data_IF_881131828130
#
_entry.id   IF_881131828130
#
_cell.length_a   1.000
_cell.length_b   1.000
_cell.length_c   1.000
_cell.angle_alpha   90.00
_cell.angle_beta   90.00
_cell.angle_gamma   90.00
#
_symmetry.space_group_name_H-M   'P 1'
#
loop_
_entity.id
_entity.type
_entity.pdbx_description
1 polymer ?
#
# COMPACT_ATOMS: atom_id res chain seq x y z
N UNK A 1 5.33 10.06 -8.21
CA UNK A 1 4.53 9.50 -6.94
C UNK A 1 4.63 8.25 -6.88
N UNK A 2 4.88 6.94 -6.13
CA UNK A 2 4.75 5.67 -5.89
C UNK A 2 3.61 5.35 -5.15
N UNK A 3 2.57 4.63 -5.80
CA UNK A 3 1.51 3.47 -5.17
C UNK A 3 2.31 2.44 -4.56
N UNK A 4 1.99 2.13 -3.07
CA UNK A 4 2.37 1.01 -2.21
C UNK A 4 1.30 -0.66 -2.85
N UNK A 5 0.43 0.01 -3.43
CA UNK A 5 -0.27 -0.91 -4.44
C UNK A 5 0.20 -1.68 -4.56
N UNK A 6 1.04 -1.43 -5.63
CA UNK A 6 1.86 -2.27 -6.70
C UNK A 6 3.17 -2.82 -6.33
N UNK A 7 2.76 -3.24 -5.12
CA UNK A 7 3.43 -4.40 -4.02
C UNK A 7 2.46 -5.57 -3.49
N UNK A 8 1.20 -5.52 -3.91
CA UNK A 8 0.68 -6.53 -3.90
C UNK A 8 0.90 -7.96 -4.14
N UNK A 9 0.69 -8.54 -3.36
CA UNK A 9 0.83 -10.34 -4.26
C UNK A 9 0.06 -10.67 -5.10
N UNK A 10 0.02 -11.10 -5.96
CA UNK A 10 -0.58 -11.71 -7.02
C UNK A 10 -1.70 -12.25 -6.96
N UNK A 11 -2.36 -12.86 -7.92
CA UNK A 11 -3.75 -13.57 -7.68
C UNK A 11 -2.89 -15.39 -7.54
N UNK A 12 -2.36 -15.31 -8.31
CA UNK A 12 -1.67 -16.84 -8.35
C UNK A 12 -0.65 -16.99 -6.96
N UNK A 13 0.07 -16.06 -6.17
CA UNK A 13 0.69 -15.78 -4.89
C UNK A 13 -0.52 -15.97 -3.77
N UNK A 14 -1.58 -15.78 -4.04
CA UNK A 14 -2.54 -15.57 -3.15
C UNK A 14 -3.29 -16.95 -3.30
N UNK A 15 -3.11 -18.18 -4.47
CA UNK A 15 -3.63 -18.97 -4.56
C UNK A 15 -2.78 -20.10 -4.05
N UNK A 16 -1.37 -19.54 -4.11
CA UNK A 16 -0.57 -20.66 -3.51
C UNK A 16 -0.16 -20.36 -1.88
N UNK A 17 -1.13 -19.55 -1.49
CA UNK A 17 -0.88 -19.72 0.15
C UNK A 17 -1.50 -20.80 0.63
N UNK A 18 -1.21 -21.29 2.05
CA UNK A 18 -1.83 -22.48 3.03
C UNK A 18 -3.45 -22.15 2.62
N UNK A 19 -3.65 -20.87 3.21
CA UNK A 19 -5.50 -20.60 3.08
C UNK A 19 -5.61 -19.37 1.82
N UNK A 20 -5.76 -20.31 0.88
CA UNK A 20 -5.90 -19.06 -0.28
C UNK A 20 -7.69 -18.59 -0.17
N UNK A 21 -8.26 -18.85 0.32
CA UNK A 21 -9.86 -18.70 0.55
C UNK A 21 -9.55 -17.03 1.63
N UNK A 22 -8.61 -17.49 2.66
CA UNK A 22 -8.74 -16.40 3.35
C UNK A 22 -7.66 -15.11 2.90
N UNK A 23 -6.84 -15.88 2.32
CA UNK A 23 -5.82 -14.93 1.76
C UNK A 23 -6.12 -13.87 0.32
N UNK A 24 -7.44 -14.04 -0.54
CA UNK A 24 -8.18 -13.34 -1.00
C UNK A 24 -9.38 -12.20 -0.30
N UNK A 25 -9.93 -13.09 0.61
CA UNK A 25 -11.05 -12.80 1.43
C UNK A 25 -10.43 -11.09 2.14
N UNK A 26 -9.24 -11.17 2.89
CA UNK A 26 -8.49 -10.66 3.22
C UNK A 26 -6.99 -9.77 2.46
N UNK A 27 -7.59 -9.65 1.07
CA UNK A 27 -6.46 -9.40 -0.13
C UNK A 27 -6.31 -7.61 0.47
N UNK A 28 -5.45 -6.91 0.84
CA UNK A 28 -5.17 -5.52 1.01
C UNK A 28 -4.90 -5.54 2.57
N UNK A 29 -4.84 -6.54 2.96
CA UNK A 29 -4.11 -6.91 4.51
C UNK A 29 -2.56 -6.63 4.44
N UNK A 30 -1.68 -6.32 5.18
CA UNK A 30 -0.52 -5.91 4.87
C UNK A 30 0.22 -7.70 4.69
N UNK A 31 0.16 -8.49 4.90
CA UNK A 31 0.69 -9.62 5.21
C UNK A 31 0.37 -10.33 3.75
N UNK A 32 -0.39 -9.78 3.05
CA UNK A 32 -0.82 -10.11 1.35
C UNK A 32 -0.18 -9.22 0.11
N UNK A 33 0.89 -8.52 0.48
CA UNK A 33 2.14 -7.89 0.33
C UNK A 33 3.55 -7.93 0.43
N UNK A 34 3.95 -7.67 -1.11
CA UNK A 34 5.60 -8.35 -0.88
C UNK A 34 6.66 -7.27 -0.36
N UNK A 35 6.53 -7.50 1.35
CA UNK A 35 6.98 -6.48 1.99
C UNK A 35 8.32 -6.15 1.49
N UNK A 36 9.26 -7.62 1.74
CA UNK A 36 10.66 -7.42 1.10
C UNK A 36 11.10 -7.02 0.08
N UNK A 37 10.16 -7.02 -0.89
CA UNK A 37 10.66 -6.61 -2.44
C UNK A 37 10.36 -5.30 -2.32
N UNK A 38 9.25 -4.26 -1.33
CA UNK A 38 8.80 -3.10 -1.31
C UNK A 38 10.27 -2.31 -0.21
N UNK A 39 10.82 -3.08 0.95
CA UNK A 39 11.99 -2.76 1.36
C UNK A 39 12.78 -2.28 0.55
N UNK A 40 13.21 -3.77 -0.30
CA UNK A 40 14.45 -3.11 -1.26
C UNK A 40 14.27 -2.75 -1.93
N UNK A 41 13.40 -2.19 -2.36
CA UNK A 41 12.76 -1.07 -3.72
C UNK A 41 13.44 0.37 -2.77
N UNK A 42 13.13 0.70 -1.13
CA UNK A 42 13.47 1.64 -0.38
C UNK A 42 14.67 1.96 -0.38
N UNK A 43 15.45 0.28 0.15
CA UNK A 43 16.74 0.92 -0.21
C UNK A 43 17.54 0.76 -1.60
N UNK A 44 16.82 0.89 -2.48
CA UNK A 44 17.63 0.97 -3.75
C UNK A 44 17.27 2.50 -4.45
N UNK A 45 16.22 3.23 -3.29
CA UNK A 45 15.84 4.77 -3.39
C UNK A 45 16.87 5.33 -2.68
N UNK A 46 17.73 4.74 -1.63
CA UNK A 46 18.82 5.35 -0.66
C UNK A 46 20.05 5.06 -1.24
N UNK A 47 20.88 4.43 -2.53
CA UNK A 47 21.72 4.44 -2.86
C UNK A 47 22.05 5.99 -3.08
N UNK A 48 23.34 6.01 -2.70
CA UNK A 48 23.91 7.17 -3.35
C UNK A 48 24.22 7.52 -4.69
N UNK A 49 23.42 8.85 -5.27
CA UNK A 49 23.82 9.21 -6.47
C UNK A 49 25.14 9.17 -7.39
N UNK A 50 24.66 8.49 -8.77
CA UNK A 50 25.89 8.71 -9.15
C UNK A 50 25.65 8.96 -10.73
N UNK A 51 26.49 9.53 -12.16
CA UNK A 51 25.91 9.72 -12.96
C UNK A 51 25.52 8.59 -14.35
N UNK A 52 26.13 7.75 -13.79
CA UNK A 52 25.87 6.27 -14.45
C UNK A 52 24.68 5.51 -13.77
N UNK A 53 23.20 6.27 -12.94
CA UNK A 53 22.93 5.19 -12.24
C UNK A 53 21.42 4.96 -13.25
N UNK A 54 21.18 3.91 -13.19
CA UNK A 54 20.54 3.17 -14.03
C UNK A 54 19.03 4.04 -13.82
N UNK A 55 17.65 4.37 -14.61
CA UNK A 55 16.69 4.18 -13.85
C UNK A 55 16.51 3.42 -13.09
N UNK A 56 15.70 3.65 -11.93
CA UNK A 56 14.84 2.84 -11.09
C UNK A 56 13.53 2.62 -11.27
N UNK A 57 12.94 1.23 -11.50
CA UNK A 57 11.60 1.46 -11.21
C UNK A 57 10.90 0.49 -10.21
N UNK A 58 9.57 0.73 -10.29
CA UNK A 58 8.65 0.01 -9.25
C UNK A 58 7.40 -0.42 -9.81
N UNK A 59 6.49 -1.09 -9.38
CA UNK A 59 5.19 -1.85 -10.14
C UNK A 59 4.45 -1.03 -9.74
N UNK A 60 3.00 -0.92 -10.72
CA UNK A 60 1.64 -0.74 -10.04
C UNK A 60 0.77 -1.24 -10.21
N UNK A 61 -0.53 -1.16 -9.56
CA UNK A 61 -1.37 -2.21 -9.32
C UNK A 61 -2.90 -1.24 -10.01
N UNK A 62 -3.32 -2.46 -10.77
CA UNK A 62 -4.31 -2.34 -12.01
C UNK A 62 -5.32 -2.63 -11.46
N UNK A 63 -6.54 -1.84 -10.58
CA UNK A 63 -7.82 -2.48 -10.00
C UNK A 63 -8.54 -2.86 -10.87
N UNK A 64 -8.58 -3.17 -12.16
CA UNK A 64 -9.09 -3.68 -13.07
C UNK A 64 -9.17 -4.78 -13.65
N UNK A 65 -7.73 -5.04 -13.49
CA UNK A 65 -7.04 -6.61 -13.72
C UNK A 65 -6.72 -7.27 -12.44
N UNK A 66 -6.74 -6.67 -11.38
CA UNK A 66 -6.29 -6.93 -9.93
C UNK A 66 -5.45 -7.76 -9.52
N UNK A 67 -4.14 -7.17 -10.73
CA UNK A 67 -2.93 -7.62 -10.21
C UNK A 67 -1.50 -6.88 -10.70
N UNK A 68 -0.48 -6.76 -10.12
CA UNK A 68 0.30 -5.64 -10.05
C UNK A 68 0.83 -6.25 -11.58
N UNK A 69 1.42 -4.81 -11.80
CA UNK A 69 2.06 -4.60 -13.09
C UNK A 69 3.28 -4.67 -12.51
N UNK A 70 4.34 -5.14 -12.97
CA UNK A 70 6.17 -4.64 -12.61
C UNK A 70 6.51 -3.41 -13.49
N UNK A 71 7.78 -2.91 -13.59
CA UNK A 71 8.44 -2.19 -13.96
C UNK A 71 7.51 -0.86 -14.42
N UNK A 72 6.01 -0.86 -14.14
CA UNK A 72 5.17 0.40 -14.63
C UNK A 72 5.45 1.78 -14.25
N UNK A 73 6.35 2.02 -13.32
CA UNK A 73 6.40 3.31 -12.51
C UNK A 73 8.03 3.51 -12.95
N UNK A 74 8.80 4.74 -13.46
CA UNK A 74 10.29 4.88 -13.91
C UNK A 74 10.12 5.78 -12.69
N UNK A 75 11.77 5.97 -12.33
CA UNK A 75 12.52 6.48 -11.15
C UNK A 75 13.69 7.26 -11.65
N UNK A 76 13.63 8.19 -12.46
CA UNK A 76 14.96 8.39 -12.79
C UNK A 76 15.77 8.89 -11.83
N UNK A 77 17.04 9.30 -12.33
CA UNK A 77 18.41 9.71 -11.70
C UNK A 77 18.10 11.77 -11.33
N UNK A 78 17.28 11.77 -12.24
CA UNK A 78 16.95 13.24 -11.96
C UNK A 78 15.60 13.84 -10.94
N UNK A 79 14.89 12.62 -10.11
CA UNK A 79 14.22 13.03 -9.36
C UNK A 79 14.86 13.12 -7.98
N UNK A 80 14.60 14.40 -7.55
CA UNK A 80 15.59 14.97 -6.47
C UNK A 80 13.77 14.13 -5.20
N UNK A 81 13.07 14.57 -5.45
CA UNK A 81 11.30 13.93 -4.68
C UNK A 81 10.99 12.69 -5.19
N UNK A 82 10.98 11.44 -4.44
CA UNK A 82 10.06 10.48 -4.17
C UNK A 82 9.14 10.23 -3.22
N UNK A 83 7.59 10.48 -3.95
CA UNK A 83 6.38 10.57 -2.82
C UNK A 83 6.14 9.11 -2.87
N UNK A 84 5.94 8.39 -1.76
CA UNK A 84 5.18 6.51 -1.45
C UNK A 84 3.79 6.75 -0.57
N UNK A 85 2.84 6.87 -1.41
CA UNK A 85 1.77 6.48 -0.67
C UNK A 85 1.02 5.22 -0.38
N UNK A 86 0.54 5.01 0.48
CA UNK A 86 -0.03 3.54 0.74
C UNK A 86 -0.32 3.67 2.81
N UNK A 87 -0.90 2.54 2.82
CA UNK A 87 -1.76 2.43 4.39
C UNK A 87 -0.73 2.34 4.75
N UNK A 88 0.53 1.21 4.20
CA UNK A 88 1.42 0.62 5.52
C UNK A 88 3.30 1.25 5.19
N UNK A 89 3.01 2.16 4.49
CA UNK A 89 4.44 2.89 4.05
C UNK A 89 5.16 3.34 5.56
N UNK A 90 4.53 2.97 6.45
CA UNK A 90 4.86 3.78 8.06
C UNK A 90 4.55 2.65 8.92
N UNK A 91 3.77 1.39 8.55
CA UNK A 91 3.93 0.22 9.60
C UNK A 91 4.66 -0.03 10.69
N UNK A 92 4.78 -0.06 11.41
CA UNK A 92 5.83 -0.61 13.04
C UNK A 92 5.65 -2.05 12.97
N UNK A 93 5.61 -2.55 12.51
CA UNK A 93 5.71 -4.22 11.75
C UNK A 93 7.58 -4.65 11.65
N UNK A 94 7.75 -5.61 11.92
CA UNK A 94 8.88 -6.27 11.34
C UNK A 94 8.62 -6.34 10.00
N UNK A 95 9.88 -5.78 8.74
CA UNK A 95 9.74 -5.70 7.69
C UNK A 95 9.69 -4.55 7.18
N UNK A 96 8.38 -4.47 7.60
CA UNK A 96 7.47 -2.48 7.04
C UNK A 96 8.59 -1.79 7.92
N UNK A 97 9.21 -1.77 9.18
CA UNK A 97 9.75 -0.86 10.05
C UNK A 97 11.23 -0.17 9.42
N UNK A 98 11.63 -1.26 8.58
CA UNK A 98 12.84 -0.71 7.98
C UNK A 98 12.65 0.17 6.63
N UNK A 99 11.65 -0.06 5.80
CA UNK A 99 11.36 0.78 4.93
C UNK A 99 10.45 2.36 5.46
N UNK A 100 10.07 2.24 6.53
CA UNK A 100 9.73 3.74 6.83
C UNK A 100 10.27 4.24 7.81
N UNK A 101 11.93 3.66 8.09
CA UNK A 101 12.85 4.64 8.66
C UNK A 101 13.77 4.94 8.25
N UNK A 102 13.48 4.44 6.95
CA UNK A 102 14.78 4.83 5.55
C UNK A 102 13.61 6.20 4.65
N UNK A 103 12.74 6.49 5.86
CA UNK A 103 12.33 8.08 4.46
C UNK A 103 12.74 8.72 5.47
N UNK A 104 12.86 9.85 4.93
CA UNK A 104 13.52 11.21 5.20
C UNK A 104 11.78 11.88 5.86
N UNK A 105 11.30 12.35 5.20
CA UNK A 105 9.73 12.39 5.89
C UNK A 105 8.68 11.32 5.73
N UNK A 106 7.76 11.89 6.92
CA UNK A 106 6.43 11.30 7.00
C UNK A 106 5.68 11.29 7.41
N UNK A 107 4.10 11.53 6.28
CA UNK A 107 3.32 12.04 6.42
C UNK A 107 2.06 11.47 6.99
N UNK A 108 1.75 12.06 7.91
CA UNK A 108 0.12 11.22 8.19
C UNK A 108 -1.25 12.12 7.83
N UNK A 109 -1.95 11.21 6.69
CA UNK A 109 -3.45 12.09 6.14
C UNK A 109 -4.56 11.73 7.20
N UNK A 110 -5.01 12.49 8.12
CA UNK A 110 -5.98 12.10 9.09
C UNK A 110 -6.90 12.96 8.77
N UNK A 111 -8.15 11.85 8.54
CA UNK A 111 -9.43 12.30 7.92
C UNK A 111 -10.52 12.02 9.47
N UNK A 112 -11.75 12.45 9.45
CA UNK A 112 -12.68 11.93 10.21
C UNK A 112 -13.65 10.59 9.88
N UNK A 113 -13.36 9.81 10.89
CA UNK A 113 -14.33 8.87 9.92
C UNK A 113 -15.18 8.72 8.94
N UNK A 114 -16.53 9.20 9.47
CA UNK A 114 -17.69 9.25 8.92
C UNK A 114 -17.66 9.95 7.74
N UNK A 115 -16.31 10.75 7.68
CA UNK A 115 -16.15 11.49 5.98
C UNK A 115 -15.37 10.21 5.30
N UNK A 116 -14.24 9.70 6.12
CA UNK A 116 -13.27 9.02 5.34
C UNK A 116 -14.64 7.71 4.64
N UNK A 117 -15.70 7.08 5.59
CA UNK A 117 -16.70 6.02 5.44
C UNK A 117 -17.42 6.72 4.07
N UNK A 118 -18.29 7.47 4.03
CA UNK A 118 -18.66 7.75 3.10
C UNK A 118 -18.26 8.13 1.69
N UNK A 119 -17.16 8.34 1.81
CA UNK A 119 -16.12 8.68 0.61
C UNK A 119 -16.11 7.49 0.03
N UNK A 120 -15.55 6.47 1.04
CA UNK A 120 -15.56 4.54 0.58
C UNK A 120 -16.53 3.91 0.18
N UNK A 121 -17.43 4.22 0.79
CA UNK A 121 -18.91 3.43 0.01
C UNK A 121 -19.26 3.86 -1.19
N UNK A 122 -18.97 5.20 -1.52
CA UNK A 122 -19.49 5.60 -2.49
C UNK A 122 -18.32 5.36 -3.79
N UNK A 123 -16.94 5.16 -3.20
CA UNK A 123 -15.59 4.50 -4.34
C UNK A 123 -15.80 2.79 -4.69
N UNK A 124 -16.37 2.45 -3.46
CA UNK A 124 -16.70 1.24 -3.81
C UNK A 124 -17.63 0.53 -4.72
N UNK A 125 -19.06 1.28 -5.02
CA UNK A 125 -19.85 1.33 -5.81
C UNK A 125 -19.42 1.70 -7.18
N UNK A 126 -18.79 2.54 -7.25
CA UNK A 126 -18.22 3.39 -8.45
C UNK A 126 -17.01 2.61 -9.25
N UNK A 127 -16.28 2.00 -8.63
CA UNK A 127 -15.15 1.28 -8.97
C UNK A 127 -15.33 -0.24 -9.15
N UNK A 128 -16.83 -0.83 -8.82
CA UNK A 128 -17.34 -2.22 -9.04
C UNK A 128 -16.38 -2.91 -7.65
N UNK A 129 -15.79 -2.19 -6.67
CA UNK A 129 -15.20 -3.31 -5.72
C UNK A 129 -16.09 -3.76 -4.76
N UNK A 130 -17.35 -3.33 -4.81
CA UNK A 130 -19.11 -3.72 -4.03
C UNK A 130 -20.12 -3.66 -5.43
N UNK A 131 -21.03 -4.82 -5.22
CA UNK A 131 -21.63 -4.93 -6.61
C UNK A 131 -22.61 -4.01 -6.22
N UNK A 132 -23.31 -3.24 -4.84
CA UNK A 132 -23.96 -2.55 -4.71
C UNK A 132 -23.66 -2.03 -2.86
N UNK A 133 -24.66 -0.71 -2.68
CA UNK A 133 -24.76 0.04 -1.58
C UNK A 133 -24.36 -1.14 -0.06
N UNK A 134 -25.21 -2.21 -0.03
CA UNK A 134 -25.20 -2.62 0.83
C UNK A 134 -23.54 -3.67 1.12
N UNK A 135 -23.33 -3.96 0.46
CA UNK A 135 -21.84 -4.92 0.24
C UNK A 135 -20.65 -3.28 0.79
N UNK A 136 -20.84 -2.73 0.21
CA UNK A 136 -19.76 -1.42 -0.17
C UNK A 136 -20.05 -0.99 1.98
N UNK A 137 -20.71 -0.61 2.42
CA UNK A 137 -21.17 -0.76 3.20
C UNK A 137 -20.44 -2.01 4.01
N UNK A 138 -21.23 -2.81 4.32
CA UNK A 138 -20.62 -4.03 5.04
C UNK A 138 -18.76 -3.80 4.83
N UNK A 139 -18.72 -3.54 3.55
CA UNK A 139 -16.81 -3.89 3.51
C UNK A 139 -16.05 -2.93 4.17
N UNK A 140 -16.74 -1.48 4.16
CA UNK A 140 -16.25 -0.11 5.13
C UNK A 140 -15.95 -0.55 6.08
N UNK A 141 -17.32 -1.20 7.29
CA UNK A 141 -17.78 -1.77 8.92
C UNK A 141 -16.51 -2.91 8.87
N UNK A 142 -16.59 -3.73 8.01
CA UNK A 142 -15.60 -5.24 8.14
C UNK A 142 -14.27 -5.19 8.00
N UNK A 143 -14.22 -4.12 6.97
CA UNK A 143 -12.69 -4.41 6.38
C UNK A 143 -11.48 -3.28 6.66
N UNK A 144 -12.20 -1.86 6.29
CA UNK A 144 -11.67 -0.61 6.14
C UNK A 144 -11.78 0.03 7.47
N UNK A 145 -12.58 -0.17 8.13
CA UNK A 145 -12.30 0.21 9.80
C UNK A 145 -11.71 -0.40 10.99
N UNK A 146 -11.59 -1.64 10.91
CA UNK A 146 -10.71 -2.40 11.55
C UNK A 146 -9.32 -2.28 11.23
N UNK A 147 -8.90 -1.91 10.17
CA UNK A 147 -7.75 -1.97 8.90
C UNK A 147 -7.33 -0.15 9.76
N UNK A 148 -7.84 0.50 9.68
CA UNK A 148 -7.69 1.84 10.02
C UNK A 148 -7.08 1.93 11.52
N UNK A 149 -7.52 1.25 12.60
CA UNK A 149 -8.01 1.19 14.22
C UNK A 149 -6.33 0.72 14.08
N UNK A 150 -6.09 -0.67 13.50
CA UNK A 150 -4.98 -1.39 13.25
C UNK A 150 -3.52 -0.96 12.91
N UNK A 151 -3.73 0.30 12.23
CA UNK A 151 -2.96 1.47 11.37
C UNK A 151 -3.03 2.54 11.58
N UNK A 152 -3.28 3.26 12.94
CA UNK A 152 -3.55 4.34 12.69
C UNK A 152 -2.27 4.88 13.03
N UNK A 153 -2.00 6.33 13.49
CA UNK A 153 -1.18 6.91 13.37
C UNK A 153 0.15 6.46 14.92
N UNK A 154 -0.58 5.96 15.93
CA UNK A 154 0.07 5.33 16.97
C UNK A 154 1.07 4.16 16.57
N UNK A 155 0.62 3.61 15.72
CA UNK A 155 1.40 2.25 15.24
C UNK A 155 2.54 2.47 14.16
N UNK A 156 2.62 4.02 13.36
CA UNK A 156 3.22 3.94 12.45
C UNK A 156 4.87 4.60 13.25
N UNK A 157 5.70 3.98 12.58
CA UNK A 157 7.17 4.21 12.77
C UNK A 157 7.28 5.92 12.99
N UNK A 158 7.97 6.40 14.41
CA UNK A 158 8.20 7.63 14.41
C UNK A 158 6.83 8.89 14.33
N UNK A 159 5.78 8.42 14.23
CA UNK A 159 4.47 9.36 14.71
C UNK A 159 4.17 9.80 16.62
N UNK A 160 4.19 11.23 16.26
CA UNK A 160 3.81 11.19 17.73
C UNK A 160 2.79 12.08 17.46
N UNK A 161 1.93 11.58 17.94
CA UNK A 161 0.29 12.27 18.13
C UNK A 161 0.26 13.23 19.02
#
# INVERSE_FOLDING_TARGET
MVGLDGWHLSRAQLDAMEDPKLAHDRRGAHWTFDAQAYVSFVRLLRTPFHEDMPTITAPSFDHALKDPTPHAVSISPHHRIVVIEGLYTMLDVEVWRDAAEMMDERWWVEVDWEVAKARLIKRHVLTGVAKDMEEAIWRADENDGPSRLRYSAATCVGLKL
#
